data_IF_377303426742
#
_entry.id   IF_377303426742
#
_cell.length_a   1.000
_cell.length_b   1.000
_cell.length_c   1.000
_cell.angle_alpha   90.00
_cell.angle_beta   90.00
_cell.angle_gamma   90.00
#
_symmetry.space_group_name_H-M   'P 1'
#
loop_
_entity.id
_entity.type
_entity.pdbx_description
1 polymer ?
#
# COMPACT_ATOMS: atom_id res chain seq x y z
N UNK A 1 -18.83 32.65 15.13
CA UNK A 1 -18.75 31.26 14.79
C UNK A 1 -19.46 30.52 16.00
N UNK A 2 -20.79 30.46 15.65
CA UNK A 2 -22.22 30.61 16.77
C UNK A 2 -22.00 28.63 17.37
N UNK A 3 -20.79 28.16 17.08
CA UNK A 3 -20.55 26.40 18.08
C UNK A 3 -21.44 25.56 16.85
N UNK A 4 -21.60 25.68 15.96
CA UNK A 4 -22.26 24.68 14.43
C UNK A 4 -20.72 23.85 14.00
N UNK A 5 -21.30 22.75 14.25
CA UNK A 5 -20.04 21.74 13.64
C UNK A 5 -20.28 21.67 12.33
N UNK A 6 -21.48 21.84 11.92
CA UNK A 6 -21.90 21.43 9.88
C UNK A 6 -22.95 21.94 9.94
N UNK A 7 -23.29 22.17 8.54
CA UNK A 7 -24.74 22.57 8.53
C UNK A 7 -24.50 21.76 6.55
N UNK A 8 -26.24 21.19 7.02
CA UNK A 8 -26.57 20.56 5.81
C UNK A 8 -27.44 21.42 4.50
N UNK A 9 -27.47 21.13 3.28
CA UNK A 9 -27.98 21.60 2.60
C UNK A 9 -29.29 21.21 1.90
N UNK A 10 -30.16 21.52 1.51
CA UNK A 10 -31.57 20.70 0.75
C UNK A 10 -31.32 20.62 -0.39
N UNK A 11 -31.72 20.04 -1.32
CA UNK A 11 -32.55 18.49 -0.16
C UNK A 11 -32.03 17.95 0.36
N UNK A 12 -32.61 17.52 1.66
CA UNK A 12 -31.67 16.58 2.83
C UNK A 12 -32.11 14.97 2.19
N UNK A 13 -31.08 14.66 2.17
CA UNK A 13 -30.74 12.67 2.15
C UNK A 13 -30.33 12.38 3.17
N UNK A 14 -31.06 11.50 3.59
CA UNK A 14 -30.99 10.42 4.61
C UNK A 14 -29.48 10.11 4.93
N UNK A 15 -28.44 9.72 3.82
CA UNK A 15 -26.99 9.37 3.75
C UNK A 15 -26.06 10.66 4.55
N UNK A 16 -26.50 12.22 4.12
CA UNK A 16 -25.57 13.11 4.26
C UNK A 16 -26.02 13.33 5.70
N UNK A 17 -27.43 13.49 6.21
CA UNK A 17 -27.65 13.13 7.47
C UNK A 17 -26.91 12.23 8.42
N UNK A 18 -27.01 11.11 8.37
CA UNK A 18 -26.41 10.32 9.02
C UNK A 18 -24.78 10.36 9.44
N UNK A 19 -24.47 11.00 8.28
CA UNK A 19 -22.75 11.12 7.89
C UNK A 19 -22.26 12.35 8.99
N UNK A 20 -23.06 13.32 8.69
CA UNK A 20 -23.18 14.56 9.47
C UNK A 20 -23.15 14.52 11.14
N UNK A 21 -24.25 13.69 11.35
CA UNK A 21 -24.23 12.84 12.80
C UNK A 21 -23.21 12.06 13.65
N UNK A 22 -23.30 11.00 12.76
CA UNK A 22 -22.03 9.98 13.22
C UNK A 22 -20.55 11.20 13.09
N UNK A 23 -20.12 12.28 12.16
CA UNK A 23 -19.21 12.87 12.66
C UNK A 23 -18.79 14.07 13.42
N UNK A 24 -20.23 14.55 13.98
CA UNK A 24 -20.64 15.26 15.07
C UNK A 24 -20.57 14.15 16.10
N UNK A 25 -20.75 13.50 16.57
CA UNK A 25 -20.58 12.40 17.78
C UNK A 25 -19.52 11.43 17.38
N UNK A 26 -18.63 12.04 16.96
CA UNK A 26 -16.89 11.54 16.72
C UNK A 26 -15.99 12.90 17.18
N UNK A 27 -16.69 13.86 16.51
CA UNK A 27 -15.56 15.23 17.00
C UNK A 27 -16.18 15.69 18.19
N UNK A 28 -17.62 15.50 18.88
CA UNK A 28 -17.64 15.34 20.04
C UNK A 28 -17.18 14.41 21.32
N UNK A 29 -16.95 12.90 21.29
CA UNK A 29 -15.82 12.13 21.88
C UNK A 29 -14.77 12.47 21.24
N UNK A 30 -14.08 12.88 20.36
CA UNK A 30 -12.82 13.38 19.85
C UNK A 30 -12.47 14.74 21.15
N UNK A 31 -13.23 16.00 21.25
CA UNK A 31 -13.17 16.92 22.08
C UNK A 31 -13.07 16.47 23.78
N UNK A 32 -13.98 15.48 23.72
CA UNK A 32 -13.98 15.04 25.28
C UNK A 32 -12.34 14.14 25.73
N UNK A 33 -12.14 13.53 24.55
CA UNK A 33 -10.96 13.03 24.74
C UNK A 33 -9.55 13.43 24.73
N UNK A 34 -9.54 14.53 23.46
CA UNK A 34 -8.84 16.27 23.60
C UNK A 34 -8.15 16.70 25.13
N UNK A 35 -9.21 16.63 25.50
CA UNK A 35 -9.36 17.24 27.09
C UNK A 35 -8.65 16.30 28.13
N UNK A 36 -8.53 15.64 28.25
CA UNK A 36 -8.21 14.02 28.37
C UNK A 36 -6.72 13.99 28.35
N UNK A 37 -6.18 13.87 26.99
CA UNK A 37 -4.78 13.47 26.83
C UNK A 37 -4.67 14.15 25.66
N UNK A 38 -3.16 15.05 25.81
CA UNK A 38 -2.02 15.79 24.50
C UNK A 38 -1.81 15.23 23.79
N UNK A 39 -2.49 13.98 23.21
CA UNK A 39 -1.77 13.15 22.19
C UNK A 39 -2.50 13.03 21.43
N UNK A 40 -2.10 13.24 20.02
CA UNK A 40 -2.66 12.96 18.66
C UNK A 40 -3.69 11.93 18.47
N UNK A 41 -4.67 11.98 18.08
CA UNK A 41 -5.20 10.21 17.95
C UNK A 41 -4.67 9.23 17.15
N UNK A 42 -4.47 8.66 17.53
CA UNK A 42 -4.23 7.20 17.28
C UNK A 42 -4.95 7.07 15.26
N UNK A 43 -4.31 7.18 14.46
CA UNK A 43 -4.67 6.89 13.10
C UNK A 43 -4.49 5.07 12.82
N UNK A 44 -4.85 4.31 13.70
CA UNK A 44 -4.74 2.72 13.25
C UNK A 44 -5.30 2.77 12.18
N UNK A 45 -4.43 1.99 11.33
CA UNK A 45 -5.17 1.54 9.93
C UNK A 45 -6.31 0.54 10.14
N UNK A 46 -7.12 0.92 8.95
CA UNK A 46 -8.64 0.54 9.26
C UNK A 46 -8.51 -0.40 8.15
N UNK A 47 -9.67 -0.92 8.76
CA UNK A 47 -10.14 -2.92 8.55
C UNK A 47 -10.95 -3.86 9.89
N UNK A 48 -11.52 -4.45 9.36
CA UNK A 48 -12.48 -5.30 10.78
C UNK A 48 -12.33 -6.43 10.44
N UNK A 49 -11.80 -7.12 8.74
CA UNK A 49 -10.97 -8.43 8.69
C UNK A 49 -9.91 -9.05 10.45
N UNK A 50 -9.97 -10.37 10.23
CA UNK A 50 -9.11 -11.02 10.98
C UNK A 50 -7.85 -10.60 11.06
N UNK A 51 -7.57 -10.57 9.64
CA UNK A 51 -6.12 -10.52 9.20
C UNK A 51 -5.99 -8.77 9.82
N UNK A 52 -6.46 -8.26 9.87
CA UNK A 52 -6.33 -6.56 10.28
C UNK A 52 -6.31 -6.49 11.25
N UNK A 53 -6.69 -7.12 12.04
CA UNK A 53 -6.83 -6.89 13.37
C UNK A 53 -5.64 -8.08 13.89
N UNK A 54 -5.58 -8.79 13.67
CA UNK A 54 -4.31 -9.48 13.97
C UNK A 54 -2.86 -8.59 13.49
N UNK A 55 -3.19 -8.17 12.73
CA UNK A 55 -1.80 -7.41 11.95
C UNK A 55 -1.45 -6.02 13.41
N UNK A 56 -2.67 -4.99 13.48
CA UNK A 56 -3.01 -4.18 14.65
C UNK A 56 -2.12 -5.15 16.11
N UNK A 57 -2.66 -5.92 16.68
CA UNK A 57 -1.96 -6.64 17.45
C UNK A 57 -0.82 -7.09 17.90
N UNK A 58 -0.21 -7.36 16.40
CA UNK A 58 1.33 -7.60 16.46
C UNK A 58 2.04 -6.07 16.21
N UNK A 59 1.56 -5.40 15.63
CA UNK A 59 1.91 -3.91 15.58
C UNK A 59 1.65 -3.95 17.46
N UNK A 60 1.13 -3.69 18.35
CA UNK A 60 1.27 -3.42 19.19
C UNK A 60 2.13 -4.01 20.13
N UNK A 61 2.44 -5.35 19.81
CA UNK A 61 3.53 -6.13 20.49
C UNK A 61 5.02 -5.38 20.03
N UNK A 62 5.50 -5.20 19.29
CA UNK A 62 6.60 -4.68 18.37
C UNK A 62 6.73 -3.14 18.77
N UNK A 63 5.75 -2.53 19.06
CA UNK A 63 5.43 -1.07 18.95
C UNK A 63 6.64 -0.54 20.39
N UNK A 64 6.34 -1.08 21.41
CA UNK A 64 7.30 -0.40 22.44
C UNK A 64 8.78 -1.55 22.51
N UNK A 65 9.36 -2.00 21.40
CA UNK A 65 10.37 -2.42 21.77
C UNK A 65 11.15 -0.82 20.82
N UNK A 66 12.69 -0.77 21.15
CA UNK A 66 13.35 -0.09 20.15
C UNK A 66 13.90 -0.77 19.41
N UNK A 67 13.74 -1.82 18.62
CA UNK A 67 14.32 -2.60 17.66
C UNK A 67 13.70 -1.86 16.18
N UNK A 68 14.83 -2.23 15.70
CA UNK A 68 14.80 -1.65 13.63
C UNK A 68 13.24 -2.92 13.81
N UNK A 69 12.47 -2.38 12.55
CA UNK A 69 11.45 -2.73 12.16
C UNK A 69 11.68 -2.88 10.44
N UNK A 70 11.32 -4.13 9.91
CA UNK A 70 11.16 -4.05 8.27
C UNK A 70 9.96 -4.34 8.07
N UNK A 71 9.16 -3.32 7.48
CA UNK A 71 7.71 -3.27 6.77
C UNK A 71 7.82 -4.32 5.65
N UNK A 72 7.67 -5.45 5.43
CA UNK A 72 7.01 -5.77 4.10
C UNK A 72 6.13 -5.61 3.38
N UNK A 73 5.49 -5.53 2.05
CA UNK A 73 4.32 -5.46 1.60
C UNK A 73 4.32 -5.35 -0.51
N UNK A 74 3.59 -5.07 -0.67
CA UNK A 74 3.34 -4.81 -2.47
C UNK A 74 3.14 -3.04 -2.30
N UNK A 75 3.31 -3.02 -3.22
CA UNK A 75 3.27 -1.11 -3.41
C UNK A 75 1.90 -0.93 -3.56
N UNK A 76 1.60 0.37 -2.32
CA UNK A 76 0.62 0.87 -1.73
C UNK A 76 -0.30 -0.15 -0.99
N UNK A 77 -0.15 -1.14 -0.34
CA UNK A 77 -0.33 -1.75 0.35
C UNK A 77 -0.26 -0.76 2.16
N UNK A 78 -0.11 0.58 2.02
CA UNK A 78 -0.63 1.67 3.13
C UNK A 78 0.62 0.96 3.98
N UNK A 79 2.35 0.83 3.95
CA UNK A 79 3.59 0.48 4.62
C UNK A 79 3.94 1.34 5.29
N UNK A 80 3.80 3.22 4.89
CA UNK A 80 4.23 3.96 5.41
C UNK A 80 2.91 4.43 6.95
N UNK A 81 1.87 4.14 6.66
CA UNK A 81 0.73 3.94 7.58
C UNK A 81 0.92 3.05 8.39
N UNK A 82 1.61 1.83 8.28
CA UNK A 82 2.11 1.35 9.59
C UNK A 82 2.92 2.07 10.38
N UNK A 83 4.27 2.34 9.73
CA UNK A 83 5.22 2.67 10.30
C UNK A 83 5.22 3.72 11.31
N UNK A 84 4.29 4.73 10.84
CA UNK A 84 3.58 5.72 11.46
C UNK A 84 2.94 4.98 12.89
N UNK A 85 2.07 4.45 12.59
CA UNK A 85 0.96 3.09 13.85
C UNK A 85 1.91 2.79 14.63
N UNK A 86 3.33 2.02 14.06
CA UNK A 86 4.17 1.57 15.16
C UNK A 86 4.95 2.53 16.09
N UNK A 87 4.91 3.72 15.10
CA UNK A 87 5.73 5.15 15.99
C UNK A 87 5.04 5.66 17.24
N UNK A 88 3.47 5.95 16.30
CA UNK A 88 2.35 6.58 17.99
C UNK A 88 2.38 5.51 18.69
N UNK A 89 2.41 4.23 18.65
CA UNK A 89 2.23 3.25 19.81
C UNK A 89 4.14 2.93 20.52
N UNK A 90 5.11 3.88 19.91
CA UNK A 90 6.07 3.06 20.34
C UNK A 90 6.59 4.25 21.90
N UNK A 91 7.80 3.94 22.78
CA UNK A 91 8.68 4.62 23.43
C UNK A 91 8.89 6.33 23.06
N UNK A 92 9.14 6.33 21.94
CA UNK A 92 9.10 7.78 20.90
C UNK A 92 8.60 8.40 20.43
N UNK A 93 7.32 7.91 20.81
CA UNK A 93 6.01 8.71 20.10
C UNK A 93 5.72 9.72 20.28
N UNK A 94 6.62 10.89 21.21
CA UNK A 94 6.66 11.87 21.54
C UNK A 94 7.66 12.73 20.64
N UNK A 95 8.74 12.12 20.04
CA UNK A 95 9.75 12.07 19.25
C UNK A 95 9.58 12.29 17.42
N UNK A 96 10.47 13.42 16.43
CA UNK A 96 10.22 13.32 15.48
C UNK A 96 10.02 12.04 14.31
N UNK A 97 9.03 11.99 13.52
CA UNK A 97 9.16 11.04 12.63
C UNK A 97 9.52 11.61 11.13
N UNK A 98 10.73 11.33 10.94
CA UNK A 98 11.42 11.70 9.20
C UNK A 98 11.01 10.38 8.24
N UNK A 99 10.63 10.79 7.29
CA UNK A 99 10.31 9.79 6.15
C UNK A 99 11.20 9.96 4.74
N UNK A 100 12.13 8.92 4.58
CA UNK A 100 12.82 9.10 3.45
C UNK A 100 12.47 7.84 2.59
N UNK A 101 12.35 9.02 1.48
CA UNK A 101 12.23 7.95 0.00
C UNK A 101 13.39 7.66 -0.30
N UNK A 102 13.99 6.15 -0.37
CA UNK A 102 15.12 5.86 -0.96
C UNK A 102 15.58 6.12 -2.56
N UNK A 103 14.27 6.35 -3.19
CA UNK A 103 14.38 6.69 -4.38
C UNK A 103 15.00 8.22 -4.95
N UNK A 104 15.06 9.00 -3.77
CA UNK A 104 15.00 10.34 -3.62
C UNK A 104 16.60 10.06 -3.78
N UNK A 105 17.22 9.55 -2.74
CA UNK A 105 18.84 9.21 -2.81
C UNK A 105 19.77 8.79 -3.82
N UNK A 106 20.37 9.38 -4.25
CA UNK A 106 21.68 9.32 -5.12
C UNK A 106 22.92 8.68 -4.54
N UNK A 107 23.86 8.45 -5.64
CA UNK A 107 25.47 8.08 -4.49
C UNK A 107 25.85 9.70 -4.53
N UNK A 108 26.04 10.60 -5.62
CA UNK A 108 26.01 11.75 -5.10
C UNK A 108 25.92 12.81 -4.37
N UNK A 109 24.14 12.50 -3.27
CA UNK A 109 23.62 13.32 -2.63
C UNK A 109 23.65 12.58 -0.95
N UNK A 110 24.10 11.33 -0.87
CA UNK A 110 23.44 10.22 0.37
C UNK A 110 24.24 10.86 1.33
N UNK A 111 25.32 10.66 1.48
CA UNK A 111 26.69 11.80 2.14
C UNK A 111 25.47 12.91 3.05
N UNK A 112 25.05 13.92 2.03
CA UNK A 112 24.73 15.20 2.12
C UNK A 112 23.59 15.27 2.93
N UNK A 113 22.60 14.86 2.31
CA UNK A 113 20.94 14.46 2.82
C UNK A 113 21.13 13.28 3.87
N UNK A 114 21.84 12.27 4.06
CA UNK A 114 22.11 11.19 5.56
C UNK A 114 22.12 11.90 6.98
N UNK A 115 23.57 12.08 6.06
CA UNK A 115 24.66 12.94 7.25
C UNK A 115 24.51 14.54 7.50
N UNK A 116 24.03 15.29 6.78
CA UNK A 116 24.17 16.87 6.47
C UNK A 116 25.63 16.96 6.36
N UNK A 117 25.53 19.00 6.14
CA UNK A 117 26.75 19.46 5.59
C UNK A 117 27.18 20.26 6.92
N UNK A 118 28.49 20.67 7.01
CA UNK A 118 29.13 21.69 7.90
C UNK A 118 29.96 22.44 7.12
N UNK A 119 29.76 23.31 6.63
CA UNK A 119 31.17 24.51 5.92
C UNK A 119 30.85 26.00 6.31
N UNK A 120 32.28 26.55 5.90
CA UNK A 120 31.70 28.18 6.12
C UNK A 120 30.52 28.93 6.28
N UNK A 121 29.68 28.45 5.32
CA UNK A 121 28.28 29.46 5.41
C UNK A 121 27.64 28.67 6.32
N UNK A 122 27.53 27.62 7.30
CA UNK A 122 26.71 27.23 8.30
C UNK A 122 26.65 25.63 8.45
N UNK A 123 25.58 25.08 9.22
CA UNK A 123 25.10 23.79 9.41
C UNK A 123 24.07 23.51 8.31
N UNK A 124 23.64 22.56 8.04
CA UNK A 124 22.31 22.31 7.16
C UNK A 124 22.79 20.61 8.50
N UNK A 125 21.90 20.30 9.18
CA UNK A 125 21.27 19.24 9.27
C UNK A 125 21.02 18.03 8.18
N UNK A 126 21.49 16.90 8.42
CA UNK A 126 20.93 16.09 7.49
C UNK A 126 19.81 14.91 8.43
N UNK A 127 19.56 13.97 7.46
CA UNK A 127 18.27 13.00 8.34
C UNK A 127 17.93 12.58 9.06
N UNK A 128 19.06 11.86 9.63
CA UNK A 128 19.95 11.31 10.61
C UNK A 128 19.78 12.08 12.41
N UNK A 129 20.20 13.77 12.07
CA UNK A 129 20.45 14.18 12.84
C UNK A 129 18.63 15.03 12.98
N UNK A 130 17.98 15.37 12.06
CA UNK A 130 16.28 15.95 12.16
C UNK A 130 15.56 14.64 12.70
N UNK A 131 16.39 13.38 12.94
CA UNK A 131 15.55 11.99 13.32
C UNK A 131 15.56 11.72 15.15
N UNK A 132 17.06 12.37 15.48
CA UNK A 132 17.70 11.97 16.87
C UNK A 132 16.39 12.25 17.91
N UNK A 133 16.35 11.24 18.61
CA UNK A 133 15.21 10.89 19.63
C UNK A 133 14.09 10.00 19.02
N UNK A 134 13.97 10.07 17.87
CA UNK A 134 12.53 9.69 17.59
C UNK A 134 13.05 8.20 16.60
N UNK A 135 12.41 9.00 15.25
CA UNK A 135 12.20 7.19 14.38
C UNK A 135 12.57 8.33 12.64
N UNK A 136 13.59 7.13 11.98
CA UNK A 136 13.92 7.26 10.89
C UNK A 136 13.17 6.46 9.91
N UNK A 137 12.21 6.85 9.17
CA UNK A 137 11.52 5.79 8.21
C UNK A 137 12.06 5.64 6.65
N UNK A 138 12.61 4.36 6.14
CA UNK A 138 13.03 4.41 5.13
C UNK A 138 12.50 3.45 4.29
N UNK A 139 11.66 4.52 3.35
CA UNK A 139 10.72 4.00 2.28
C UNK A 139 11.50 3.20 1.40
N UNK A 140 11.37 2.23 1.25
CA UNK A 140 11.67 1.37 -0.42
C UNK A 140 13.30 1.53 -0.24
N UNK A 141 13.65 0.26 0.32
CA UNK A 141 14.89 -0.29 0.41
C UNK A 141 15.73 -0.88 -0.78
N UNK A 142 14.56 -1.51 -1.80
CA UNK A 142 15.02 -1.43 -3.08
C UNK A 142 15.77 -0.62 -3.88
N UNK A 143 15.47 0.48 -3.93
CA UNK A 143 15.93 1.84 -4.25
C UNK A 143 17.17 2.56 -4.04
N UNK A 144 17.88 1.78 -2.65
CA UNK A 144 18.80 2.70 -2.20
C UNK A 144 19.96 2.64 -2.46
N UNK A 145 20.94 3.30 -3.01
CA UNK A 145 22.15 3.34 -3.66
C UNK A 145 23.15 2.57 -2.71
N UNK A 146 24.15 1.78 -3.68
CA UNK A 146 25.31 1.40 -2.56
C UNK A 146 26.08 1.91 -1.82
N UNK A 147 26.07 3.30 -1.70
CA UNK A 147 26.95 4.12 -1.30
C UNK A 147 25.94 4.64 -0.08
N UNK A 148 24.63 4.72 -0.07
CA UNK A 148 23.91 5.07 1.19
C UNK A 148 23.85 3.79 1.96
N UNK A 149 23.87 2.56 1.16
CA UNK A 149 23.92 1.14 2.43
C UNK A 149 25.26 1.21 3.32
N UNK A 150 26.42 1.93 2.85
CA UNK A 150 27.71 1.67 3.19
C UNK A 150 27.79 2.89 4.55
N UNK A 151 26.99 4.13 4.17
CA UNK A 151 27.05 4.71 4.88
C UNK A 151 26.09 4.95 6.28
N UNK A 152 24.72 4.02 6.29
CA UNK A 152 24.30 3.54 7.04
C UNK A 152 24.78 2.57 8.11
N UNK A 153 25.42 1.64 7.01
CA UNK A 153 26.10 0.15 7.83
C UNK A 153 27.21 1.04 8.54
N UNK A 154 28.10 2.06 8.59
CA UNK A 154 28.68 2.63 9.13
C UNK A 154 28.64 3.41 10.45
N UNK A 155 26.95 3.99 9.99
CA UNK A 155 26.56 4.59 11.37
C UNK A 155 25.68 3.56 12.29
N UNK A 156 25.33 2.46 11.80
CA UNK A 156 24.89 1.73 12.81
C UNK A 156 25.90 0.87 13.59
N UNK A 157 27.31 0.06 12.62
CA UNK A 157 27.90 -0.23 13.56
C UNK A 157 29.06 0.70 14.80
N UNK A 158 29.38 1.68 14.11
CA UNK A 158 29.84 3.06 14.80
C UNK A 158 29.24 3.43 16.50
N UNK A 159 27.95 3.56 16.16
CA UNK A 159 26.87 4.11 16.49
C UNK A 159 27.17 6.04 16.82
N UNK A 160 27.90 6.49 16.02
CA UNK A 160 27.82 7.98 15.44
C UNK A 160 28.17 8.13 14.11
N UNK A 161 28.20 9.28 13.88
CA UNK A 161 28.05 10.03 12.80
C UNK A 161 28.69 11.54 12.46
N UNK A 162 28.77 11.92 11.44
CA UNK A 162 30.08 13.59 11.66
C UNK A 162 28.99 14.21 10.35
N UNK A 163 28.95 15.03 10.43
CA UNK A 163 28.56 16.17 9.11
C UNK A 163 29.34 16.18 8.06
N UNK A 164 29.47 16.11 6.87
CA UNK A 164 30.33 15.93 5.71
C UNK A 164 30.64 17.75 6.16
N UNK A 165 32.28 17.62 6.34
CA UNK A 165 32.92 19.09 6.20
C UNK A 165 33.11 18.84 7.79
N UNK A 166 32.74 18.74 8.63
CA UNK A 166 32.49 18.59 9.78
C UNK A 166 33.91 18.69 10.64
N UNK A 167 34.00 19.31 11.31
CA UNK A 167 35.62 19.52 12.19
C UNK A 167 35.14 18.93 13.60
N UNK A 168 34.16 19.37 13.86
CA UNK A 168 33.74 18.77 15.38
C UNK A 168 33.43 17.39 15.96
N UNK A 169 33.32 17.07 17.36
CA UNK A 169 33.07 15.49 17.65
C UNK A 169 31.82 14.81 16.97
N UNK A 170 32.16 13.79 17.08
CA UNK A 170 30.84 12.97 15.80
C UNK A 170 29.42 13.17 16.62
N UNK A 171 28.63 13.10 16.36
CA UNK A 171 27.33 13.11 16.75
C UNK A 171 26.51 11.43 17.26
N UNK A 172 26.09 11.09 18.49
CA UNK A 172 25.67 9.82 18.89
C UNK A 172 24.19 9.65 17.81
N UNK A 173 24.45 8.70 17.67
CA UNK A 173 23.29 8.07 16.67
C UNK A 173 22.01 7.57 17.71
N UNK A 174 21.07 8.50 17.58
CA UNK A 174 20.14 7.60 18.73
C UNK A 174 18.25 7.50 18.13
N UNK A 175 18.61 6.67 16.85
CA UNK A 175 17.35 6.83 16.27
C UNK A 175 16.79 5.68 15.73
N UNK A 176 15.37 5.23 16.29
CA UNK A 176 15.08 3.87 15.63
C UNK A 176 14.35 3.84 14.46
N UNK A 177 15.01 3.04 13.63
CA UNK A 177 14.66 2.69 12.25
C UNK A 177 13.45 1.97 12.07
N UNK A 178 12.67 2.51 11.52
CA UNK A 178 11.90 1.50 10.28
C UNK A 178 11.94 1.76 9.04
N UNK A 179 11.69 0.90 8.21
CA UNK A 179 12.02 0.42 6.87
C UNK A 179 10.87 0.01 5.99
N UNK A 180 11.06 0.01 4.68
CA UNK A 180 10.32 -0.50 4.07
C UNK A 180 10.61 -1.11 2.67
N UNK A 181 10.05 -2.17 2.22
CA UNK A 181 10.60 -2.98 0.70
C UNK A 181 9.42 -3.75 0.31
N UNK A 182 9.57 -3.70 -1.11
CA UNK A 182 8.80 -5.02 -1.83
C UNK A 182 9.09 -6.24 -1.09
N UNK A 183 8.38 -7.48 -1.21
CA UNK A 183 8.69 -9.15 -0.83
C UNK A 183 9.51 -9.39 -1.96
N UNK A 184 11.02 -10.13 -1.41
CA UNK A 184 12.03 -9.97 -2.30
C UNK A 184 12.86 -9.40 -3.45
N UNK A 185 13.04 -8.11 -2.13
CA UNK A 185 13.92 -6.85 -2.94
C UNK A 185 14.90 -7.24 -2.74
N UNK A 186 15.51 -8.17 -1.96
CA UNK A 186 17.28 -8.38 -1.55
C UNK A 186 17.88 -9.37 -2.79
N UNK A 187 17.23 -9.64 -3.90
CA UNK A 187 17.64 -9.90 -4.94
C UNK A 187 17.19 -9.06 -6.60
N UNK A 188 16.34 -8.35 -6.60
CA UNK A 188 15.91 -7.19 -6.92
C UNK A 188 16.73 -6.23 -7.50
N UNK A 189 17.33 -5.70 -8.28
CA UNK A 189 17.92 -4.98 -9.08
C UNK A 189 19.26 -5.41 -9.51
N UNK A 190 20.14 -4.41 -10.23
CA UNK A 190 21.63 -4.69 -11.05
C UNK A 190 22.46 -4.51 -10.04
N UNK A 191 22.37 -4.49 -8.83
CA UNK A 191 23.04 -4.74 -7.11
C UNK A 191 22.52 -5.18 -6.45
N UNK A 192 22.50 -6.51 -5.79
CA UNK A 192 21.67 -7.21 -4.50
C UNK A 192 22.24 -6.14 -3.56
N UNK A 193 21.15 -6.44 -2.11
CA UNK A 193 20.84 -5.15 -1.14
C UNK A 193 22.18 -5.94 -0.35
N UNK A 194 22.95 -5.28 0.67
CA UNK A 194 23.76 -5.46 1.08
C UNK A 194 23.15 -6.44 2.68
N UNK A 195 23.95 -7.64 2.69
CA UNK A 195 22.83 -8.60 4.11
C UNK A 195 23.11 -8.18 5.01
N UNK A 196 24.76 -7.65 5.13
CA UNK A 196 25.32 -6.93 6.41
C UNK A 196 24.15 -5.85 6.97
N UNK A 197 24.10 -5.04 6.06
CA UNK A 197 23.24 -3.89 6.27
C UNK A 197 21.45 -4.30 6.75
N UNK A 198 20.72 -5.31 5.93
CA UNK A 198 19.76 -6.19 6.04
C UNK A 198 19.66 -6.93 7.22
N UNK A 199 20.46 -7.36 8.25
CA UNK A 199 20.65 -7.90 9.57
C UNK A 199 20.16 -7.17 10.18
N UNK A 200 21.14 -5.59 10.19
CA UNK A 200 20.60 -4.78 10.94
C UNK A 200 19.25 -3.83 11.03
N UNK A 201 19.03 -4.21 10.19
CA UNK A 201 17.72 -3.77 9.32
C UNK A 201 15.82 -4.35 9.66
N UNK A 202 16.57 -5.88 9.82
CA UNK A 202 15.75 -6.65 10.02
C UNK A 202 15.36 -7.34 11.42
N UNK A 203 15.75 -6.80 12.04
CA UNK A 203 14.93 -7.71 13.65
C UNK A 203 13.99 -8.08 13.58
N UNK A 204 13.19 -6.88 13.61
CA UNK A 204 11.30 -7.42 13.42
C UNK A 204 10.86 -7.41 12.44
N UNK A 205 10.00 -8.11 11.64
CA UNK A 205 9.44 -8.20 10.09
C UNK A 205 7.75 -7.69 10.45
N UNK A 206 7.29 -6.88 9.89
CA UNK A 206 6.04 -7.25 9.75
C UNK A 206 5.85 -7.34 8.07
N UNK A 207 4.87 -8.10 7.84
CA UNK A 207 4.47 -8.19 6.39
C UNK A 207 2.80 -7.76 6.57
N UNK A 208 2.62 -6.71 5.43
CA UNK A 208 1.62 -6.19 5.08
C UNK A 208 0.80 -7.02 4.09
N UNK A 209 -0.27 -7.36 3.91
CA UNK A 209 -0.87 -8.14 3.25
C UNK A 209 -1.38 -7.76 1.71
N UNK A 210 -1.11 -7.59 0.56
CA UNK A 210 -2.28 -6.81 0.00
C UNK A 210 -4.15 -7.27 0.27
N UNK A 211 -4.26 -5.95 -0.63
CA UNK A 211 -5.90 -5.86 -0.52
C UNK A 211 -6.88 -6.95 -1.10
N UNK A 212 -6.43 -7.57 -1.88
CA UNK A 212 -7.07 -8.99 -2.31
C UNK A 212 -7.53 -9.92 -0.94
N UNK A 213 -6.74 -9.93 -0.25
CA UNK A 213 -6.03 -10.90 0.71
C UNK A 213 -7.19 -10.68 1.67
N UNK A 214 -7.48 -9.17 2.11
CA UNK A 214 -8.56 -9.19 3.08
C UNK A 214 -10.13 -8.30 2.78
N UNK A 215 -10.35 -8.83 1.25
CA UNK A 215 -10.70 -7.82 0.83
C UNK A 215 -12.60 -7.81 0.97
N UNK A 216 -12.83 -8.04 2.00
CA UNK A 216 -13.90 -7.88 3.09
C UNK A 216 -14.06 -6.42 3.43
N UNK A 217 -12.78 -5.87 3.65
CA UNK A 217 -12.79 -4.67 4.37
C UNK A 217 -12.70 -3.56 3.32
N UNK A 218 -13.27 -3.86 1.88
CA UNK A 218 -13.31 -2.56 0.41
C UNK A 218 -14.37 -2.13 1.22
N UNK A 219 -15.14 -2.43 1.32
CA UNK A 219 -16.55 -1.82 1.72
C UNK A 219 -16.18 -0.40 2.96
N UNK A 220 -15.77 -1.05 3.68
CA UNK A 220 -15.44 -0.08 4.91
C UNK A 220 -14.14 1.03 4.28
N UNK A 221 -13.04 0.75 3.77
CA UNK A 221 -12.41 1.25 3.47
C UNK A 221 -12.74 2.21 2.36
N UNK A 222 -13.43 2.28 1.33
CA UNK A 222 -14.40 2.98 0.63
C UNK A 222 -14.90 3.91 1.21
N UNK A 223 -16.02 3.68 2.26
CA UNK A 223 -16.31 4.21 3.13
C UNK A 223 -15.40 5.84 3.51
N UNK A 224 -14.47 4.83 4.79
CA UNK A 224 -13.41 5.90 5.11
C UNK A 224 -12.74 7.15 4.49
N UNK A 225 -12.19 6.61 2.87
CA UNK A 225 -11.69 7.41 1.99
C UNK A 225 -12.74 8.25 1.42
N UNK A 226 -13.74 7.66 1.31
CA UNK A 226 -15.18 9.11 0.86
C UNK A 226 -14.99 10.12 2.08
N UNK A 227 -15.21 9.74 3.73
CA UNK A 227 -15.47 10.82 4.63
C UNK A 227 -14.07 11.52 4.45
N UNK A 228 -12.88 10.55 4.40
CA UNK A 228 -11.86 11.80 4.73
C UNK A 228 -11.57 12.69 3.25
N UNK A 229 -11.75 12.10 2.25
CA UNK A 229 -11.57 13.21 1.15
C UNK A 229 -12.38 14.30 1.07
N UNK A 230 -13.54 14.31 1.61
CA UNK A 230 -15.14 14.96 1.47
C UNK A 230 -14.12 15.91 2.94
N UNK A 231 -13.95 15.46 3.60
CA UNK A 231 -13.30 16.52 4.74
C UNK A 231 -12.15 17.24 4.58
N UNK A 232 -11.04 16.31 4.15
CA UNK A 232 -9.62 17.22 3.88
C UNK A 232 -9.66 17.82 2.59
N UNK A 233 -10.13 17.59 1.57
CA UNK A 233 -9.98 17.86 -0.34
C UNK A 233 -11.74 18.83 0.26
N UNK A 234 -12.58 18.81 0.67
CA UNK A 234 -13.98 19.41 -0.07
C UNK A 234 -14.36 18.95 -0.97
N UNK A 235 -14.43 17.71 -1.06
CA UNK A 235 -14.81 17.04 -2.50
C UNK A 235 -16.30 16.78 -2.43
N UNK A 236 -17.33 16.73 -3.46
CA UNK A 236 -19.03 15.90 -3.24
C UNK A 236 -18.79 15.11 -2.32
N UNK A 237 -19.76 14.92 -1.59
CA UNK A 237 -20.34 13.48 -0.90
C UNK A 237 -21.20 13.11 -1.63
N UNK A 238 -20.61 11.60 -2.17
CA UNK A 238 -21.15 10.10 -2.89
C UNK A 238 -20.80 9.05 -2.05
N UNK A 239 -21.98 8.23 -2.38
CA UNK A 239 -21.87 7.06 -1.40
C UNK A 239 -21.73 5.69 -2.56
N UNK A 240 -21.31 4.77 -2.48
CA UNK A 240 -20.91 3.58 -2.98
C UNK A 240 -22.35 2.43 -3.05
N UNK A 241 -23.21 2.30 -3.85
CA UNK A 241 -24.06 1.40 -4.03
C UNK A 241 -23.69 0.06 -3.44
N UNK A 242 -24.47 -0.81 -3.01
CA UNK A 242 -24.30 -2.16 -2.93
C UNK A 242 -23.91 -2.80 -3.87
N UNK A 243 -24.27 -2.94 -5.22
CA UNK A 243 -23.51 -3.62 -6.31
C UNK A 243 -22.48 -3.23 -6.68
N UNK A 244 -22.04 -1.53 -6.67
CA UNK A 244 -20.74 -1.11 -7.07
C UNK A 244 -19.52 -1.48 -5.51
N UNK A 245 -19.90 -1.44 -4.54
CA UNK A 245 -19.24 -2.23 -3.27
C UNK A 245 -18.83 -3.86 -3.73
N UNK A 246 -19.69 -4.59 -3.83
CA UNK A 246 -19.83 -6.03 -4.56
C UNK A 246 -18.53 -5.83 -5.43
N UNK A 247 -19.07 -5.87 -6.18
CA UNK A 247 -17.81 -5.29 -7.59
C UNK A 247 -16.71 -5.19 -7.36
N UNK A 248 -16.18 -4.18 -5.93
CA UNK A 248 -15.20 -3.81 -5.86
C UNK A 248 -14.03 -4.79 -4.68
N UNK A 249 -15.27 -5.65 -4.22
CA UNK A 249 -14.67 -6.74 -3.25
C UNK A 249 -14.01 -7.73 -3.99
N UNK A 250 -14.64 -8.23 -5.10
CA UNK A 250 -14.21 -8.99 -5.91
C UNK A 250 -13.35 -8.61 -6.94
N UNK A 251 -12.65 -7.35 -7.35
CA UNK A 251 -11.52 -6.18 -8.19
C UNK A 251 -10.36 -6.89 -7.21
N UNK A 252 -9.42 -7.37 -8.44
CA UNK A 252 -7.43 -7.73 -7.96
C UNK A 252 -6.91 -6.74 -6.81
N UNK A 253 -7.09 -5.34 -7.15
CA UNK A 253 -6.38 -4.51 -6.61
C UNK A 253 -5.02 -4.54 -6.61
N UNK A 254 -4.43 -4.75 -8.14
CA UNK A 254 -3.18 -4.52 -8.30
C UNK A 254 -2.46 -3.36 -8.01
N UNK A 255 -2.69 -1.83 -7.87
CA UNK A 255 -2.26 -0.83 -6.92
C UNK A 255 -2.47 -1.12 -5.42
N UNK A 256 -3.57 -1.66 -4.60
CA UNK A 256 -4.17 -2.34 -3.23
C UNK A 256 -4.72 -1.44 -2.94
N UNK A 257 -4.27 -0.26 -1.73
CA UNK A 257 -4.77 0.63 -0.83
C UNK A 257 -4.44 1.93 -1.84
N UNK A 258 -3.87 2.21 -2.57
CA UNK A 258 -3.39 3.10 -3.53
C UNK A 258 -4.32 3.55 -4.39
N UNK A 259 -4.91 2.46 -5.19
CA UNK A 259 -5.14 2.60 -6.32
C UNK A 259 -6.76 2.62 -5.95
N UNK A 260 -6.87 1.88 -4.88
CA UNK A 260 -8.59 2.10 -3.97
C UNK A 260 -8.50 3.35 -3.76
N UNK A 261 -7.90 4.23 -3.28
CA UNK A 261 -7.78 5.65 -2.88
C UNK A 261 -7.88 6.81 -4.33
N UNK A 262 -7.21 6.56 -4.88
CA UNK A 262 -7.12 7.03 -6.69
C UNK A 262 -8.57 6.91 -7.60
N UNK A 263 -9.15 5.52 -7.11
CA UNK A 263 -10.56 5.66 -7.77
C UNK A 263 -11.50 6.06 -6.94
N UNK A 264 -12.08 6.26 -5.44
CA UNK A 264 -12.13 7.21 -4.95
C UNK A 264 -12.77 8.60 -5.36
N UNK A 265 -11.22 9.06 -5.15
CA UNK A 265 -10.89 10.39 -5.22
C UNK A 265 -11.27 11.08 -6.78
N UNK A 266 -11.15 9.85 -7.92
CA UNK A 266 -11.47 10.48 -9.04
C UNK A 266 -12.96 10.63 -8.98
N UNK A 267 -13.67 9.53 -8.81
CA UNK A 267 -14.97 9.22 -8.64
C UNK A 267 -16.19 10.68 -8.33
N UNK A 268 -15.72 11.01 -7.11
CA UNK A 268 -15.67 12.16 -6.56
C UNK A 268 -15.73 13.41 -7.10
N UNK A 269 -14.28 13.58 -7.65
CA UNK A 269 -13.96 14.86 -8.74
C UNK A 269 -14.89 14.95 -9.80
N UNK A 270 -14.95 13.75 -10.27
CA UNK A 270 -16.28 14.12 -11.96
C UNK A 270 -17.51 14.22 -11.31
N UNK A 271 -18.07 13.90 -9.98
CA UNK A 271 -19.09 14.37 -9.08
C UNK A 271 -20.23 13.50 -9.60
N UNK A 272 -21.63 13.74 -10.00
CA UNK A 272 -22.60 12.91 -10.46
C UNK A 272 -24.04 12.57 -9.14
N UNK A 273 -24.52 12.22 -9.49
CA UNK A 273 -25.74 11.30 -8.38
C UNK A 273 -25.05 11.09 -7.39
N UNK A 274 -25.56 10.98 -5.87
CA UNK A 274 -25.05 11.05 -4.89
C UNK A 274 -24.52 9.66 -4.21
N UNK A 275 -25.75 8.65 -5.53
CA UNK A 275 -25.07 7.32 -5.29
C UNK A 275 -24.24 6.87 -6.94
N UNK A 276 -22.90 6.48 -6.62
CA UNK A 276 -22.24 5.29 -7.46
C UNK A 276 -22.65 4.48 -7.68
N UNK A 277 -22.70 4.20 -8.69
CA UNK A 277 -23.88 3.09 -9.29
C UNK A 277 -22.66 1.85 -10.11
N UNK A 278 -23.07 0.89 -10.18
CA UNK A 278 -21.86 -0.15 -11.10
C UNK A 278 -21.71 0.06 -12.37
N UNK A 279 -22.29 0.70 -12.98
CA UNK A 279 -21.97 1.11 -14.28
C UNK A 279 -20.68 1.83 -14.55
N UNK A 280 -21.01 2.91 -13.30
CA UNK A 280 -19.28 3.97 -13.10
C UNK A 280 -18.39 2.79 -13.03
N UNK A 281 -18.25 2.30 -12.28
CA UNK A 281 -17.24 1.29 -11.16
C UNK A 281 -16.67 0.73 -12.44
N UNK A 282 -17.27 0.30 -13.30
CA UNK A 282 -17.09 -0.92 -14.66
C UNK A 282 -16.14 -0.15 -15.68
N UNK A 283 -17.42 1.40 -15.83
CA UNK A 283 -16.30 2.31 -16.87
C UNK A 283 -14.76 2.85 -16.12
N UNK A 284 -14.76 2.99 -14.96
CA UNK A 284 -13.24 3.23 -14.49
C UNK A 284 -12.37 1.93 -14.39
N UNK A 285 -12.91 0.89 -13.99
CA UNK A 285 -12.18 0.11 -13.71
C UNK A 285 -11.54 -0.56 -15.21
N UNK A 286 -12.60 -0.57 -16.69
CA UNK A 286 -12.03 -0.75 -17.81
C UNK A 286 -11.15 0.13 -18.50
N UNK A 287 -11.48 1.50 -17.99
CA UNK A 287 -10.43 2.75 -18.31
C UNK A 287 -8.75 2.24 -18.09
N UNK A 288 -8.81 1.80 -17.20
CA UNK A 288 -7.62 1.39 -16.00
C UNK A 288 -6.93 0.25 -16.00
N UNK A 289 -6.98 -0.76 -16.97
CA UNK A 289 -7.04 -2.37 -17.22
C UNK A 289 -5.90 -1.71 -18.96
N UNK A 290 -4.72 -2.06 -18.88
CA UNK A 290 -4.19 -2.25 -20.04
C UNK A 290 -4.92 -3.39 -20.41
N UNK A 291 -5.92 -3.32 -21.78
CA UNK A 291 -6.70 -4.16 -22.21
C UNK A 291 -6.14 -5.98 -21.91
N UNK A 292 -6.47 -6.34 -20.68
CA UNK A 292 -7.18 -7.91 -20.05
C UNK A 292 -8.61 -7.99 -21.18
N UNK A 293 -8.60 -8.11 -21.97
CA UNK A 293 -10.06 -8.04 -22.85
C UNK A 293 -11.01 -9.55 -22.08
N UNK A 294 -11.98 -8.49 -22.18
CA UNK A 294 -12.71 -9.59 -21.42
C UNK A 294 -12.83 -10.72 -22.19
N UNK A 295 -13.14 -11.62 -21.29
CA UNK A 295 -13.02 -13.40 -21.44
C UNK A 295 -14.26 -13.79 -22.38
N UNK A 296 -14.98 -12.54 -22.75
CA UNK A 296 -16.20 -12.58 -23.65
C UNK A 296 -16.42 -11.09 -24.01
N UNK A 297 -16.06 -11.10 -25.40
CA UNK A 297 -15.97 -9.98 -26.19
C UNK A 297 -17.47 -10.28 -26.64
N UNK A 298 -17.69 -8.85 -27.05
CA UNK A 298 -19.18 -8.67 -27.88
C UNK A 298 -19.22 -9.44 -29.08
N UNK A 299 -17.72 -9.51 -29.39
CA UNK A 299 -18.01 -10.12 -30.80
C UNK A 299 -18.03 -11.60 -30.99
N UNK A 300 -17.88 -12.60 -29.60
CA UNK A 300 -18.42 -14.05 -29.26
C UNK A 300 -19.43 -14.14 -29.27
N UNK A 301 -20.52 -13.02 -29.18
CA UNK A 301 -22.19 -12.83 -29.17
C UNK A 301 -22.26 -12.93 -30.76
N UNK A 302 -22.06 -12.50 -31.39
CA UNK A 302 -22.07 -12.44 -33.41
C UNK A 302 -21.36 -13.45 -33.31
N UNK A 303 -20.68 -14.90 -33.11
CA UNK A 303 -20.47 -15.96 -33.79
C UNK A 303 -21.34 -17.19 -33.39
N UNK A 304 -21.56 -18.12 -33.98
CA UNK A 304 -22.10 -19.40 -33.78
C UNK A 304 -21.47 -20.35 -32.70
N UNK A 305 -22.42 -20.48 -31.94
CA UNK A 305 -22.00 -21.21 -30.48
C UNK A 305 -20.73 -21.88 -30.74
N UNK A 306 -20.68 -23.03 -31.46
CA UNK A 306 -19.67 -23.57 -31.82
C UNK A 306 -18.02 -22.97 -31.68
N UNK A 307 -18.41 -21.88 -32.66
CA UNK A 307 -16.95 -20.95 -32.55
C UNK A 307 -17.01 -20.22 -31.74
N UNK A 308 -18.00 -19.65 -30.75
CA UNK A 308 -17.79 -18.71 -29.28
C UNK A 308 -17.18 -19.82 -28.27
N UNK A 309 -17.15 -20.99 -28.33
CA UNK A 309 -17.12 -21.98 -27.24
C UNK A 309 -15.91 -22.64 -27.33
N UNK A 310 -15.10 -22.36 -29.10
CA UNK A 310 -13.93 -22.75 -29.38
C UNK A 310 -12.88 -21.48 -28.90
N UNK A 311 -13.70 -20.21 -28.80
CA UNK A 311 -12.45 -19.10 -28.75
C UNK A 311 -12.67 -18.99 -26.95
N UNK A 312 -13.55 -19.13 -26.34
CA UNK A 312 -13.81 -19.07 -24.64
C UNK A 312 -12.79 -20.49 -24.35
N UNK A 313 -12.96 -21.74 -25.13
CA UNK A 313 -12.00 -22.81 -24.39
C UNK A 313 -10.25 -22.39 -24.46
N UNK A 314 -10.05 -21.22 -25.66
CA UNK A 314 -8.92 -21.52 -25.97
C UNK A 314 -8.07 -20.07 -24.79
N UNK A 315 -9.20 -19.09 -25.12
CA UNK A 315 -8.28 -17.98 -23.85
C UNK A 315 -8.48 -18.55 -22.36
N UNK A 316 -9.44 -19.42 -22.10
CA UNK A 316 -9.49 -20.13 -20.60
C UNK A 316 -8.68 -21.24 -20.30
N UNK A 317 -7.99 -21.93 -21.55
CA UNK A 317 -6.84 -23.05 -21.29
C UNK A 317 -5.52 -22.36 -21.59
N UNK A 318 -5.30 -20.96 -22.31
CA UNK A 318 -4.02 -20.15 -22.36
C UNK A 318 -3.78 -19.56 -20.84
N UNK A 319 -5.07 -18.71 -20.39
CA UNK A 319 -4.51 -18.30 -19.32
C UNK A 319 -4.44 -19.19 -18.44
N UNK A 320 -5.05 -20.30 -18.22
CA UNK A 320 -4.69 -21.43 -17.26
C UNK A 320 -3.60 -21.90 -17.27
N UNK A 321 -3.35 -22.05 -18.39
CA UNK A 321 -1.69 -22.54 -18.72
C UNK A 321 -0.68 -21.72 -18.41
N UNK A 322 -1.05 -20.20 -18.18
CA UNK A 322 -0.37 -19.04 -18.06
C UNK A 322 0.39 -19.13 -16.49
N UNK A 323 -1.12 -19.31 -15.44
CA UNK A 323 -0.75 -19.17 -14.33
C UNK A 323 -0.42 -20.63 -13.68
N UNK A 324 -0.38 -21.64 -14.59
CA UNK A 324 0.34 -22.99 -13.87
C UNK A 324 1.95 -23.01 -14.26
N UNK A 325 2.71 -22.00 -15.03
CA UNK A 325 3.94 -21.43 -15.60
C UNK A 325 4.16 -22.49 -16.62
N UNK A 326 3.37 -22.73 -17.78
CA UNK A 326 3.38 -23.60 -18.67
C UNK A 326 3.45 -25.27 -18.26
N UNK A 327 3.27 -25.87 -16.95
CA UNK A 327 3.20 -26.94 -16.32
C UNK A 327 1.95 -27.63 -17.15
N UNK A 328 1.82 -28.67 -17.85
CA UNK A 328 0.41 -29.50 -18.45
C UNK A 328 -0.03 -30.07 -17.30
N UNK A 329 0.51 -30.83 -16.79
CA UNK A 329 -0.02 -31.73 -15.62
C UNK A 329 -0.53 -31.31 -14.24
N UNK A 330 -0.05 -29.61 -14.19
CA UNK A 330 -0.55 -28.68 -12.73
C UNK A 330 -1.99 -28.40 -13.26
N UNK A 331 -1.90 -27.53 -14.75
CA UNK A 331 -2.99 -27.44 -15.74
C UNK A 331 -4.43 -28.53 -15.69
N UNK A 332 -3.82 -29.68 -15.89
CA UNK A 332 -4.63 -30.66 -15.68
C UNK A 332 -5.57 -30.91 -14.58
N UNK A 333 -4.84 -31.17 -13.45
CA UNK A 333 -5.47 -31.20 -11.51
C UNK A 333 -6.43 -29.93 -11.67
N UNK A 334 -6.25 -28.75 -12.11
CA UNK A 334 -6.66 -27.44 -12.05
C UNK A 334 -7.95 -26.96 -12.65
N UNK A 335 -7.61 -27.56 -14.29
CA UNK A 335 -9.10 -27.43 -14.88
C UNK A 335 -10.09 -28.99 -14.92
N UNK A 336 -9.97 -29.62 -14.00
CA UNK A 336 -10.44 -30.98 -13.21
C UNK A 336 -10.37 -31.86 -15.31
N UNK A 337 -9.40 -32.19 -15.74
CA UNK A 337 -9.49 -32.64 -16.58
C UNK A 337 -8.56 -33.84 -16.64
N UNK A 338 -8.53 -34.82 -17.11
CA UNK A 338 -7.35 -36.31 -17.45
C UNK A 338 -6.08 -35.52 -18.27
N UNK A 339 -5.40 -36.03 -18.04
CA UNK A 339 -3.84 -35.10 -18.86
C UNK A 339 -3.91 -35.67 -20.58
N UNK A 340 -4.25 -37.15 -20.75
CA UNK A 340 -4.34 -37.04 -22.17
C UNK A 340 -5.71 -36.54 -23.25
N UNK A 341 -6.47 -36.01 -22.05
CA UNK A 341 -7.71 -35.44 -23.10
C UNK A 341 -7.31 -33.51 -23.12
N UNK A 342 -7.01 -33.10 -21.73
CA UNK A 342 -6.59 -31.59 -22.33
C UNK A 342 -5.38 -31.79 -23.09
N UNK A 343 -3.94 -32.73 -23.69
CA UNK A 343 -3.43 -32.78 -25.10
C UNK A 343 -3.83 -32.56 -25.95
N UNK A 344 -4.71 -33.34 -26.35
CA UNK A 344 -5.45 -33.39 -27.55
C UNK A 344 -6.74 -31.89 -27.50
N UNK A 345 -7.10 -31.73 -26.30
CA UNK A 345 -7.81 -30.39 -26.34
C UNK A 345 -6.95 -29.09 -26.76
N UNK A 346 -5.52 -28.74 -25.93
CA UNK A 346 -5.00 -28.28 -26.45
C UNK A 346 -4.38 -28.13 -27.82
N UNK A 347 -4.35 -29.01 -28.54
CA UNK A 347 -3.58 -29.10 -29.72
C UNK A 347 -4.84 -28.93 -30.87
N UNK A 348 -6.09 -29.11 -30.65
CA UNK A 348 -6.93 -29.04 -31.28
C UNK A 348 -7.68 -27.50 -31.51
N UNK A 349 -7.18 -26.60 -30.43
CA UNK A 349 -7.24 -25.12 -29.87
C UNK A 349 -6.32 -24.48 -30.17
N UNK A 350 -5.31 -25.03 -30.95
CA UNK A 350 -3.71 -24.29 -31.23
C UNK A 350 -3.45 -23.73 -30.07
N UNK A 351 -3.17 -24.19 -28.68
CA UNK A 351 -3.02 -23.05 -27.87
C UNK A 351 -1.15 -23.85 -27.46
N UNK A 352 -0.17 -23.19 -27.34
CA UNK A 352 1.09 -23.60 -27.67
C UNK A 352 1.59 -24.13 -26.39
N UNK A 353 1.71 -24.69 -25.84
CA UNK A 353 2.01 -25.70 -24.77
C UNK A 353 3.76 -26.37 -24.58
N UNK A 354 4.42 -26.15 -25.79
CA UNK A 354 5.89 -26.30 -25.91
C UNK A 354 6.99 -25.92 -25.33
N UNK A 355 6.63 -25.30 -24.80
CA UNK A 355 7.96 -23.83 -24.27
C UNK A 355 8.20 -24.44 -22.40
N UNK A 356 7.64 -25.44 -22.23
CA UNK A 356 7.71 -25.44 -20.57
C UNK A 356 8.07 -26.88 -20.25
N UNK A 357 8.92 -27.96 -20.46
CA UNK A 357 9.11 -29.09 -20.58
C UNK A 357 10.41 -29.24 -20.50
N UNK A 358 11.32 -28.34 -20.32
CA UNK A 358 12.87 -28.26 -19.81
C UNK A 358 13.07 -28.19 -17.97
#
# INVERSE_FOLDING_TARGET
RLGAIDYVEKPLSLAKLLRTVARALEEGKRRQRATRTLVPPLIAPVGRSRLMRDLREKVKQIAPHDAPVLVLGEPGTGREAFARYIHALSARSSGPVISLSAGAITEGNAEDVLLGVENESGVTAGLLEQAQGGVLFINGLEDLPPGAQRLLLAVFESGTFQRKGGRGAPLRFDVRILSSAQPGFETRGPVPFRLDLLSNLNVLTLRIPPLREYAEDVPELLRYYVDRLVDDERLPFRRFGVAAQNRLRNYPWPGNIRELKNLVQRLLIQGGPEEIRLEEIEREISSQSPVDEPLVKQDLLALPLREAREHFERAYLTQQLQLCNGKVGQLAKRVGMERTHLYRKLRSLGVDFRQADD
#
